data_IF_144142629294
#
_entry.id   IF_144142629294
#
_cell.length_a   1.000
_cell.length_b   1.000
_cell.length_c   1.000
_cell.angle_alpha   90.00
_cell.angle_beta   90.00
_cell.angle_gamma   90.00
#
_symmetry.space_group_name_H-M   'P 1'
#
loop_
_entity.id
_entity.type
_entity.pdbx_description
1 polymer ?
#
# COMPACT_ATOMS: atom_id res chain seq x y z
N UNK A 1 -48.38 -3.86 21.44
CA UNK A 1 -49.03 -2.75 20.20
C UNK A 1 -47.69 -1.72 20.36
N UNK A 2 -47.96 -0.68 21.17
CA UNK A 2 -47.14 -0.13 20.83
C UNK A 2 -45.64 0.23 21.19
N UNK A 3 -44.79 -1.31 21.68
CA UNK A 3 -43.38 -1.62 21.59
C UNK A 3 -43.06 -2.03 20.09
N UNK A 4 -43.62 -3.05 19.43
CA UNK A 4 -43.17 -3.21 18.70
C UNK A 4 -42.91 -2.54 17.05
N UNK A 5 -43.87 -1.12 17.77
CA UNK A 5 -43.56 0.09 16.23
C UNK A 5 -42.79 1.11 16.98
N UNK A 6 -42.08 0.98 18.30
CA UNK A 6 -41.19 1.42 18.97
C UNK A 6 -39.52 0.62 18.50
N UNK A 7 -39.61 -0.66 18.74
CA UNK A 7 -38.66 -1.40 17.88
C UNK A 7 -38.42 -1.35 16.57
N UNK A 8 -39.75 -1.18 15.88
CA UNK A 8 -39.70 -0.95 14.21
C UNK A 8 -38.77 0.72 13.79
N UNK A 9 -39.39 1.71 15.03
CA UNK A 9 -38.67 2.89 14.91
C UNK A 9 -37.22 3.11 14.72
N UNK A 10 -36.69 2.84 15.86
CA UNK A 10 -35.48 2.53 16.95
C UNK A 10 -34.34 1.28 15.83
N UNK A 11 -34.84 0.38 14.75
CA UNK A 11 -34.25 -0.51 13.62
C UNK A 11 -34.15 0.76 12.40
N UNK A 12 -35.44 1.30 12.13
CA UNK A 12 -35.17 2.33 10.94
C UNK A 12 -34.21 3.41 11.08
N UNK A 13 -33.98 4.29 12.29
CA UNK A 13 -33.27 5.45 12.90
C UNK A 13 -31.80 4.26 12.89
N UNK A 14 -31.52 3.17 13.25
CA UNK A 14 -30.23 2.43 12.99
C UNK A 14 -29.49 1.87 11.46
N UNK A 15 -31.15 1.93 11.09
CA UNK A 15 -30.65 1.49 9.51
C UNK A 15 -29.81 2.40 8.58
N UNK A 16 -30.76 3.88 8.98
CA UNK A 16 -29.85 4.72 8.16
C UNK A 16 -28.91 5.39 9.01
N UNK A 17 -28.64 5.58 10.09
CA UNK A 17 -27.17 5.29 10.93
C UNK A 17 -26.15 4.40 10.24
N UNK A 18 -26.54 3.03 9.91
CA UNK A 18 -25.64 1.95 9.41
C UNK A 18 -25.55 2.34 7.94
N UNK A 19 -26.56 2.87 7.22
CA UNK A 19 -26.35 3.17 5.80
C UNK A 19 -25.25 4.77 5.71
N UNK A 20 -25.15 5.16 6.85
CA UNK A 20 -24.36 6.58 6.94
C UNK A 20 -22.85 6.12 6.91
N UNK A 21 -23.25 5.09 7.73
CA UNK A 21 -21.62 4.70 8.34
C UNK A 21 -21.02 4.20 7.82
N UNK A 22 -21.79 2.96 6.96
CA UNK A 22 -21.53 2.62 5.47
C UNK A 22 -20.78 3.01 4.86
N UNK A 23 -21.47 4.15 4.19
CA UNK A 23 -21.22 4.60 2.95
C UNK A 23 -19.82 5.65 3.21
N UNK A 24 -19.70 6.00 4.46
CA UNK A 24 -18.62 6.63 5.23
C UNK A 24 -17.36 5.83 4.97
N UNK A 25 -17.41 4.57 5.31
CA UNK A 25 -16.89 3.92 5.27
C UNK A 25 -16.06 2.87 3.57
N UNK A 26 -17.50 2.89 2.98
CA UNK A 26 -17.20 3.01 1.75
C UNK A 26 -16.65 3.87 0.93
N UNK A 27 -16.39 4.97 1.46
CA UNK A 27 -15.96 6.48 0.46
C UNK A 27 -14.71 6.34 1.02
N UNK A 28 -14.71 5.98 2.39
CA UNK A 28 -12.83 5.97 2.63
C UNK A 28 -11.85 4.47 2.29
N UNK A 29 -12.69 3.81 2.40
CA UNK A 29 -12.04 2.48 1.29
C UNK A 29 -11.56 2.87 0.00
N UNK A 30 -12.90 3.41 -1.05
CA UNK A 30 -12.58 4.01 -2.35
C UNK A 30 -11.46 5.11 -2.18
N UNK A 31 -11.27 5.81 -1.19
CA UNK A 31 -10.37 6.85 -0.75
C UNK A 31 -8.65 5.88 -0.67
N UNK A 32 -8.98 4.58 -0.07
CA UNK A 32 -7.82 4.00 0.58
C UNK A 32 -7.69 3.02 -0.77
N UNK A 33 -8.66 3.44 -1.90
CA UNK A 33 -8.34 2.75 -2.80
C UNK A 33 -7.29 3.45 -3.99
N UNK A 34 -6.49 4.17 -3.23
CA UNK A 34 -5.44 5.29 -4.09
C UNK A 34 -4.72 4.50 -5.31
N UNK A 35 -4.06 4.64 -6.16
CA UNK A 35 -4.09 4.20 -7.42
C UNK A 35 -2.86 4.75 -7.57
N UNK A 36 -1.20 4.16 -7.90
CA UNK A 36 -0.29 4.90 -8.24
C UNK A 36 -0.70 4.94 -9.98
N UNK A 37 -0.20 6.05 -10.37
CA UNK A 37 -0.45 6.38 -11.88
C UNK A 37 1.14 6.78 -12.47
N UNK A 38 1.34 6.37 -13.90
CA UNK A 38 2.32 6.60 -14.53
C UNK A 38 1.72 6.09 -15.98
N UNK A 39 2.50 6.60 -16.97
CA UNK A 39 2.73 6.86 -18.32
C UNK A 39 3.31 5.98 -18.86
N UNK A 40 2.96 4.75 -19.81
CA UNK A 40 3.73 4.56 -20.79
C UNK A 40 3.19 4.69 -22.04
N UNK A 41 3.76 5.64 -22.72
CA UNK A 41 3.99 5.93 -24.22
C UNK A 41 2.31 6.67 -24.38
N UNK A 42 1.27 6.16 -24.97
CA UNK A 42 -0.18 7.48 -24.61
C UNK A 42 -1.11 7.13 -23.54
N UNK A 43 -0.88 5.77 -22.99
CA UNK A 43 -1.49 5.28 -22.05
C UNK A 43 -1.24 5.96 -20.69
N UNK A 44 -2.25 5.94 -19.99
CA UNK A 44 -2.08 6.39 -18.29
C UNK A 44 -2.54 4.97 -17.70
N UNK A 45 -1.81 4.19 -17.02
CA UNK A 45 -2.33 3.14 -16.08
C UNK A 45 -1.82 3.55 -14.98
N UNK A 46 -3.40 2.93 -14.19
CA UNK A 46 -3.34 3.17 -12.77
C UNK A 46 -3.53 1.62 -11.87
N UNK A 47 -2.64 1.54 -11.08
CA UNK A 47 -2.36 0.04 -10.05
C UNK A 47 -2.80 0.67 -8.82
N UNK A 48 -3.56 0.10 -8.18
CA UNK A 48 -3.91 0.04 -6.36
C UNK A 48 -2.55 -0.26 -5.99
N UNK A 49 -2.90 0.64 -5.22
CA UNK A 49 -1.25 1.06 -4.38
C UNK A 49 -1.51 -0.42 -3.35
N UNK A 50 -2.25 -1.04 -3.00
CA UNK A 50 -2.81 -1.85 -1.64
C UNK A 50 -2.05 -2.81 -2.76
N UNK A 51 -1.95 -3.23 -3.98
CA UNK A 51 -1.73 -4.25 -4.72
C UNK A 51 0.00 -4.58 -5.17
N UNK A 52 0.75 -3.15 -4.94
CA UNK A 52 1.82 -2.66 -5.29
C UNK A 52 2.98 -3.35 -4.13
N UNK A 53 4.16 -4.63 -4.65
CA UNK A 53 4.68 -5.08 -3.63
C UNK A 53 5.90 -4.46 -3.53
N UNK A 54 6.70 -4.34 -5.00
CA UNK A 54 7.94 -2.93 -4.62
C UNK A 54 8.02 -2.44 -6.41
N UNK A 55 9.18 -1.57 -6.13
CA UNK A 55 9.46 -0.80 -6.89
C UNK A 55 11.24 -1.07 -7.16
N UNK A 56 11.78 -1.00 -8.56
CA UNK A 56 12.99 -1.37 -8.68
C UNK A 56 13.45 -0.08 -9.82
N UNK A 57 14.43 -0.21 -9.63
CA UNK A 57 15.13 1.23 -10.74
C UNK A 57 15.95 0.17 -11.92
N UNK A 58 16.49 0.25 -12.92
CA UNK A 58 16.89 -0.05 -13.24
C UNK A 58 17.26 0.79 -14.83
N UNK A 59 18.48 1.33 -15.35
CA UNK A 59 18.68 2.39 -16.40
C UNK A 59 17.79 3.20 -16.46
N UNK A 60 17.65 4.12 -15.69
CA UNK A 60 16.07 5.11 -15.55
C UNK A 60 15.18 4.36 -16.19
N UNK A 61 14.67 3.37 -16.26
CA UNK A 61 13.52 2.82 -15.74
C UNK A 61 13.19 2.78 -14.74
N UNK A 62 12.20 2.68 -14.19
CA UNK A 62 11.33 1.49 -13.42
C UNK A 62 10.31 0.45 -13.17
N UNK A 63 10.69 -0.36 -12.41
CA UNK A 63 9.37 -1.61 -13.09
C UNK A 63 8.71 -1.25 -11.63
N UNK A 64 7.64 -2.01 -12.06
CA UNK A 64 6.87 -2.00 -10.99
C UNK A 64 6.32 -3.17 -10.98
N UNK A 65 6.79 -3.75 -9.82
CA UNK A 65 6.29 -4.62 -9.10
C UNK A 65 4.51 -5.65 -8.64
N UNK A 66 3.66 -6.07 -8.61
CA UNK A 66 2.45 -6.16 -8.25
C UNK A 66 1.66 -7.33 -8.67
N UNK A 67 0.89 -7.22 -7.93
CA UNK A 67 -0.47 -8.64 -7.58
C UNK A 67 -1.46 -7.86 -8.56
N UNK A 68 -2.47 -8.45 -9.61
CA UNK A 68 -3.58 -8.05 -9.50
C UNK A 68 -4.30 -9.89 -10.37
N UNK A 69 -5.60 -9.49 -9.46
CA UNK A 69 -6.77 -11.06 -9.83
C UNK A 69 -5.72 -12.70 -9.26
N UNK A 70 -4.46 -12.05 -7.85
CA UNK A 70 -4.04 -12.68 -7.41
C UNK A 70 -2.90 -13.58 -8.56
N UNK A 71 -2.62 -12.82 -9.63
CA UNK A 71 -1.43 -13.01 -10.79
C UNK A 71 -0.80 -11.66 -10.37
N UNK A 72 1.26 -12.43 -10.51
CA UNK A 72 2.04 -11.55 -10.32
C UNK A 72 2.24 -10.89 -11.58
N UNK A 73 2.34 -9.54 -11.62
CA UNK A 73 2.59 -9.04 -12.93
C UNK A 73 3.69 -8.11 -12.36
N UNK A 74 4.55 -7.42 -13.78
CA UNK A 74 5.45 -6.73 -13.76
C UNK A 74 5.09 -5.25 -14.67
N UNK A 75 5.48 -4.61 -14.70
CA UNK A 75 5.31 -3.07 -15.84
C UNK A 75 6.57 -2.23 -15.55
N UNK A 76 6.54 -2.02 -16.80
CA UNK A 76 7.61 -0.45 -16.69
C UNK A 76 7.17 0.94 -17.12
N UNK A 77 7.94 1.65 -16.32
CA UNK A 77 7.93 3.40 -17.10
C UNK A 77 9.55 3.92 -16.70
N UNK A 78 9.17 5.02 -17.56
CA UNK A 78 10.77 5.99 -17.17
C UNK A 78 10.27 7.02 -16.49
N UNK A 79 11.46 7.18 -15.21
CA UNK A 79 11.20 8.03 -14.32
C UNK A 79 12.38 7.33 -13.49
N UNK A 80 12.37 8.56 -11.79
CA UNK A 80 13.36 8.20 -11.25
C UNK A 80 12.27 7.82 -9.71
N UNK A 81 13.57 6.82 -9.23
CA UNK A 81 12.73 5.97 -7.82
C UNK A 81 12.43 7.21 -6.66
N UNK A 82 13.19 8.39 -7.21
CA UNK A 82 13.27 9.21 -6.02
C UNK A 82 11.58 9.83 -5.81
N UNK A 83 11.06 10.48 -7.61
CA UNK A 83 9.71 11.45 -7.52
C UNK A 83 8.70 9.77 -6.92
N UNK A 84 8.81 8.57 -7.45
CA UNK A 84 8.50 7.53 -7.19
C UNK A 84 7.93 7.67 -5.43
N UNK A 85 9.08 7.69 -4.38
CA UNK A 85 9.22 7.54 -3.29
C UNK A 85 7.87 8.69 -2.88
N UNK A 86 8.57 9.95 -2.78
CA UNK A 86 7.92 11.09 -2.72
C UNK A 86 6.13 11.16 -2.95
N UNK A 87 5.68 10.28 -3.84
CA UNK A 87 3.94 10.33 -4.31
C UNK A 87 3.94 9.36 -3.36
N UNK A 88 4.94 8.27 -2.64
CA UNK A 88 4.50 7.58 -2.01
C UNK A 88 4.41 7.91 -0.86
N UNK A 89 4.70 8.82 0.03
CA UNK A 89 5.22 9.28 1.16
C UNK A 89 4.42 8.74 2.30
N UNK A 90 2.99 9.18 1.78
CA UNK A 90 2.10 8.90 2.97
C UNK A 90 1.76 7.87 3.15
N UNK A 91 2.30 6.91 2.05
CA UNK A 91 1.82 4.91 1.98
C UNK A 91 3.27 4.39 2.96
N UNK A 92 3.40 3.58 3.11
CA UNK A 92 4.44 2.50 3.92
C UNK A 92 5.16 1.98 3.00
N UNK A 93 5.54 2.85 2.40
CA UNK A 93 6.73 2.29 1.56
C UNK A 93 8.30 2.25 1.80
N UNK A 94 9.38 1.51 1.87
CA UNK A 94 10.40 1.48 2.86
C UNK A 94 11.27 1.91 1.54
N UNK A 95 12.49 2.75 1.08
CA UNK A 95 13.59 2.38 0.48
C UNK A 95 14.92 1.72 1.03
N UNK A 96 14.76 0.67 0.57
CA UNK A 96 16.23 -0.34 1.34
C UNK A 96 17.11 0.04 0.70
N UNK A 97 17.25 0.24 -0.76
CA UNK A 97 18.51 0.47 -1.61
C UNK A 97 17.93 1.42 -2.43
N UNK A 98 19.44 2.05 -2.93
CA UNK A 98 19.22 3.02 -3.99
C UNK A 98 18.34 2.80 -5.42
N UNK A 99 17.93 0.96 -5.71
CA UNK A 99 17.28 0.75 -6.86
C UNK A 99 16.08 0.34 -6.00
N UNK A 100 15.68 -0.41 -4.91
CA UNK A 100 14.63 -0.93 -4.25
C UNK A 100 13.68 0.05 -3.47
N UNK A 101 12.58 0.05 -3.67
CA UNK A 101 11.40 0.65 -2.62
C UNK A 101 10.09 -0.01 -2.39
N UNK A 102 9.70 -0.45 -1.01
CA UNK A 102 9.41 -2.36 -0.91
C UNK A 102 8.08 -1.45 -0.39
N UNK A 103 6.80 -2.17 -0.59
CA UNK A 103 5.73 -1.88 0.18
C UNK A 103 5.82 -2.99 1.68
N UNK A 104 5.67 -2.15 2.82
CA UNK A 104 5.38 -3.10 4.04
C UNK A 104 4.88 -4.02 4.37
N UNK A 105 3.54 -3.73 3.64
CA UNK A 105 2.23 -5.14 3.72
C UNK A 105 2.81 -5.95 3.26
N UNK A 106 3.78 -6.74 1.97
CA UNK A 106 4.27 -7.25 1.32
C UNK A 106 5.49 -7.70 2.10
N UNK A 107 6.24 -7.65 3.08
CA UNK A 107 7.56 -7.65 3.98
C UNK A 107 7.17 -8.80 5.12
N UNK A 108 7.35 -10.04 4.74
CA UNK A 108 7.07 -10.84 5.98
C UNK A 108 8.48 -10.78 7.12
N UNK A 109 9.31 -10.57 6.89
CA UNK A 109 10.77 -10.42 7.60
C UNK A 109 11.54 -9.33 7.49
N UNK A 110 12.35 -8.88 8.19
CA UNK A 110 12.94 -7.71 8.08
C UNK A 110 14.09 -8.86 8.56
N UNK A 111 15.32 -8.86 8.22
CA UNK A 111 16.66 -9.20 8.16
C UNK A 111 18.27 -8.16 8.52
N UNK A 112 18.87 -8.19 9.14
CA UNK A 112 20.01 -6.92 9.06
C UNK A 112 20.27 -6.46 8.16
N UNK A 113 20.40 -7.44 6.81
CA UNK A 113 21.07 -7.06 5.53
C UNK A 113 20.07 -7.19 4.56
N UNK A 114 18.98 -7.60 4.76
CA UNK A 114 17.88 -8.29 3.30
C UNK A 114 16.93 -8.13 4.13
N UNK A 115 15.74 -7.84 3.26
CA UNK A 115 14.11 -8.10 3.84
C UNK A 115 13.66 -9.69 2.85
N UNK A 116 12.41 -9.99 3.40
CA UNK A 116 11.95 -11.52 2.83
C UNK A 116 11.14 -10.77 2.80
N UNK A 117 9.97 -11.35 1.22
CA UNK A 117 8.86 -10.83 0.63
C UNK A 117 7.92 -12.47 0.92
N UNK A 118 6.73 -11.57 1.28
CA UNK A 118 5.28 -12.38 1.29
C UNK A 118 5.52 -13.85 0.03
N UNK A 119 5.80 -12.94 -0.79
CA UNK A 119 6.07 -13.39 -1.97
C UNK A 119 6.93 -15.13 -2.55
N UNK A 120 8.20 -14.93 -1.33
CA UNK A 120 9.70 -15.56 -1.39
C UNK A 120 10.40 -14.90 -2.13
N UNK A 121 10.57 -13.62 -2.63
CA UNK A 121 11.84 -13.11 -3.20
C UNK A 121 12.63 -12.07 -1.79
N UNK A 122 13.98 -11.93 -2.34
CA UNK A 122 14.49 -11.49 -1.17
C UNK A 122 15.18 -10.54 -2.02
N UNK A 123 15.34 -9.24 -0.83
CA UNK A 123 15.60 -8.09 -1.26
C UNK A 123 16.64 -7.40 -0.85
N UNK A 124 18.24 -7.03 -0.97
CA UNK A 124 19.19 -6.54 -0.16
C UNK A 124 18.98 -5.16 0.31
N UNK A 125 19.35 -5.08 1.72
CA UNK A 125 19.12 -3.81 2.30
C UNK A 125 20.48 -3.32 2.47
N UNK A 126 20.65 -1.85 1.68
CA UNK A 126 22.31 -0.85 1.53
C UNK A 126 22.44 -0.36 2.76
N UNK A 127 23.96 -1.01 3.29
CA UNK A 127 24.27 -0.39 4.63
C UNK A 127 24.10 0.52 5.05
N UNK A 128 23.53 1.70 4.48
CA UNK A 128 23.70 3.22 4.68
C UNK A 128 22.02 3.48 5.07
N UNK A 129 21.39 2.37 4.62
CA UNK A 129 19.79 2.55 4.91
C UNK A 129 19.50 1.44 6.30
N UNK A 130 20.27 0.56 6.79
CA UNK A 130 19.62 -0.22 7.18
C UNK A 130 19.74 0.32 9.17
N UNK A 131 20.05 1.34 9.32
CA UNK A 131 20.22 2.10 10.84
C UNK A 131 18.14 2.99 10.58
N UNK A 132 18.20 3.99 9.29
CA UNK A 132 16.94 4.30 8.80
C UNK A 132 15.60 3.11 9.05
N UNK A 133 16.17 1.71 8.08
CA UNK A 133 15.25 1.15 8.29
C UNK A 133 14.61 0.20 9.37
N UNK A 134 15.71 0.15 10.48
CA UNK A 134 14.96 -0.40 11.75
C UNK A 134 14.38 0.58 12.28
N UNK A 135 14.49 1.91 12.33
CA UNK A 135 13.56 2.90 13.07
C UNK A 135 12.28 3.40 12.20
N UNK A 136 12.33 3.29 11.43
CA UNK A 136 10.71 3.36 10.54
C UNK A 136 10.38 1.73 11.00
N UNK A 137 10.65 0.34 10.87
CA UNK A 137 10.42 -0.34 10.72
C UNK A 137 9.85 -0.43 12.66
N UNK A 138 10.14 0.42 13.68
CA UNK A 138 9.51 -0.09 14.99
C UNK A 138 8.78 1.20 15.17
N UNK A 139 8.35 2.76 13.99
CA UNK A 139 7.68 3.34 13.77
C UNK A 139 6.43 2.82 13.49
N UNK A 140 6.05 1.79 12.10
CA UNK A 140 5.03 0.92 11.52
C UNK A 140 4.47 0.15 13.07
N UNK A 141 5.17 -0.57 13.16
CA UNK A 141 4.86 -1.56 14.40
C UNK A 141 4.32 -1.02 15.12
N UNK A 142 4.95 -0.15 16.16
CA UNK A 142 3.79 0.65 16.81
C UNK A 142 2.44 1.26 16.66
N UNK A 143 2.03 2.11 15.19
CA UNK A 143 0.86 2.00 14.81
C UNK A 143 -0.18 1.09 14.88
N UNK A 144 0.40 -0.15 14.33
CA UNK A 144 -0.43 -1.45 14.10
C UNK A 144 -0.81 -1.89 15.55
N UNK A 145 -0.08 -1.62 16.68
CA UNK A 145 -0.33 -2.40 17.81
C UNK A 145 -1.41 -1.66 19.13
N UNK A 146 -1.75 -0.78 18.34
CA UNK A 146 -2.68 0.40 18.44
C UNK A 146 -4.29 0.03 17.86
#
# INVERSE_FOLDING_TARGET
>A
MKFLNMIHFILCINQEKIEKVFERLIHRLHLQADAFTYKTGHNIVKIPIKDIIYFESEDHQIIIHYYTQNEYHKDSFYGLLDHVQKQLKSFQFLRIHKTYLVHHLYVRKYAYDKVYLSTGIELPIAQSKRKEIRAEQFAINRKESV
#
